data_IF_762848679186
#
_entry.id   IF_762848679186
#
_cell.length_a   1.000
_cell.length_b   1.000
_cell.length_c   1.000
_cell.angle_alpha   90.00
_cell.angle_beta   90.00
_cell.angle_gamma   90.00
#
_symmetry.space_group_name_H-M   'P 1'
#
loop_
_entity.id
_entity.type
_entity.pdbx_description
1 polymer ?
#
# COMPACT_ATOMS: atom_id res chain seq x y z
N UNK A 1 -31.48 45.71 -36.08
CA UNK A 1 -30.57 46.33 -35.70
C UNK A 1 -29.30 45.71 -34.45
N UNK A 2 -28.35 45.99 -35.37
CA UNK A 2 -27.28 45.08 -35.03
C UNK A 2 -25.74 46.36 -34.28
N UNK A 3 -25.93 46.06 -33.38
CA UNK A 3 -25.22 46.64 -31.90
C UNK A 3 -23.42 46.93 -32.56
N UNK A 4 -22.50 47.61 -32.91
CA UNK A 4 -20.89 46.49 -32.51
C UNK A 4 -20.34 46.85 -31.31
N UNK A 5 -19.74 46.18 -31.31
CA UNK A 5 -18.74 45.92 -30.22
C UNK A 5 -17.74 46.40 -30.50
N UNK A 6 -17.15 47.65 -29.46
CA UNK A 6 -15.52 47.85 -29.83
C UNK A 6 -14.73 46.79 -29.35
N UNK A 7 -13.65 46.93 -30.42
CA UNK A 7 -12.49 46.06 -30.03
C UNK A 7 -11.16 47.39 -29.52
N UNK A 8 -11.00 47.00 -28.63
CA UNK A 8 -10.10 47.29 -28.35
C UNK A 8 -8.95 47.38 -26.61
N UNK A 9 -7.87 46.52 -25.63
CA UNK A 9 -7.18 46.07 -25.46
C UNK A 9 -6.02 45.23 -25.63
N UNK A 10 -5.33 45.58 -26.25
CA UNK A 10 -3.87 44.98 -26.48
C UNK A 10 -3.22 44.78 -24.65
N UNK A 11 -3.42 44.39 -23.65
CA UNK A 11 -3.00 44.06 -22.69
C UNK A 11 -1.38 43.06 -23.43
N UNK A 12 -0.26 44.01 -22.96
CA UNK A 12 1.21 43.70 -23.33
C UNK A 12 1.58 42.97 -22.04
N UNK A 13 1.40 41.24 -21.40
CA UNK A 13 1.50 40.61 -20.71
C UNK A 13 3.75 40.92 -20.70
N UNK A 14 4.24 41.03 -20.68
CA UNK A 14 5.75 40.93 -19.97
C UNK A 14 5.62 39.75 -19.30
N UNK A 15 6.55 39.41 -19.93
CA UNK A 15 7.50 37.70 -19.67
C UNK A 15 8.46 37.73 -18.86
N UNK A 16 8.51 38.01 -17.25
CA UNK A 16 9.62 37.92 -16.44
C UNK A 16 9.79 36.61 -16.36
N UNK A 17 10.90 36.73 -17.12
CA UNK A 17 12.29 35.23 -17.37
C UNK A 17 13.07 35.21 -16.03
N UNK A 18 12.28 34.69 -14.95
CA UNK A 18 13.49 34.42 -13.60
C UNK A 18 13.96 32.87 -13.89
N UNK A 19 15.48 33.58 -13.93
CA UNK A 19 16.36 32.64 -13.89
C UNK A 19 16.62 32.01 -12.85
N UNK A 20 16.60 30.82 -12.68
CA UNK A 20 16.66 30.53 -11.25
C UNK A 20 18.35 29.60 -11.40
N UNK A 21 19.02 30.69 -10.35
CA UNK A 21 20.61 30.65 -10.47
C UNK A 21 20.65 29.14 -9.74
N UNK A 22 20.85 28.19 -10.21
CA UNK A 22 20.93 26.48 -9.38
C UNK A 22 22.18 26.57 -8.87
N UNK A 23 22.49 26.71 -7.59
CA UNK A 23 23.24 26.90 -6.80
C UNK A 23 24.12 25.12 -6.57
N UNK A 24 25.39 24.92 -7.08
CA UNK A 24 25.64 23.56 -6.91
C UNK A 24 25.51 23.45 -5.29
N UNK A 25 25.00 22.33 -4.78
CA UNK A 25 24.35 21.87 -3.28
C UNK A 25 26.03 21.31 -2.83
N UNK A 26 26.65 21.61 -2.02
CA UNK A 26 27.88 20.82 -1.56
C UNK A 26 27.14 19.33 -1.29
N UNK A 27 28.60 18.54 -1.47
CA UNK A 27 28.25 16.78 -1.51
C UNK A 27 27.58 16.64 0.39
N UNK A 28 26.88 15.58 0.26
CA UNK A 28 26.51 15.48 1.52
C UNK A 28 27.47 14.88 2.45
N UNK A 29 28.51 15.20 3.56
CA UNK A 29 29.18 14.25 4.53
C UNK A 29 29.04 13.31 4.61
N UNK A 30 30.66 12.51 4.21
CA UNK A 30 30.64 11.26 4.32
C UNK A 30 29.88 10.45 5.41
N UNK A 31 28.83 9.31 5.45
CA UNK A 31 28.28 8.76 5.96
C UNK A 31 29.51 8.23 6.94
N UNK A 32 29.85 8.64 8.02
CA UNK A 32 30.49 8.52 9.61
C UNK A 32 29.89 6.34 9.57
N UNK A 33 31.47 5.90 9.30
CA UNK A 33 31.02 4.29 9.40
C UNK A 33 30.43 3.93 10.95
N UNK A 34 29.33 2.96 10.76
CA UNK A 34 28.97 2.27 12.04
C UNK A 34 29.85 1.80 12.46
N UNK A 35 29.98 2.79 13.74
CA UNK A 35 30.69 2.14 15.18
C UNK A 35 30.32 0.91 15.72
N UNK A 36 31.59 -0.28 15.38
CA UNK A 36 31.07 -1.76 15.50
C UNK A 36 30.39 -1.79 17.14
N UNK A 37 29.25 -1.79 16.64
CA UNK A 37 28.48 -2.50 18.12
C UNK A 37 29.15 -3.11 18.23
N UNK A 38 29.44 -3.30 20.26
CA UNK A 38 30.25 -4.91 21.05
C UNK A 38 28.77 -5.63 20.75
N UNK A 39 29.03 -7.16 20.63
CA UNK A 39 28.01 -8.28 20.43
C UNK A 39 27.26 -8.12 21.57
N UNK A 40 26.03 -7.54 21.68
CA UNK A 40 25.02 -7.76 22.87
C UNK A 40 24.77 -9.06 23.29
N UNK A 41 24.43 -9.55 24.30
CA UNK A 41 24.63 -11.21 25.38
C UNK A 41 23.05 -12.08 23.93
N UNK A 42 23.71 -13.18 23.40
CA UNK A 42 22.99 -13.94 22.67
C UNK A 42 21.58 -14.07 23.41
N UNK A 43 20.13 -13.25 23.02
CA UNK A 43 19.14 -13.62 23.82
C UNK A 43 18.66 -15.18 22.80
N UNK A 44 18.90 -16.29 23.82
CA UNK A 44 18.25 -17.32 23.06
C UNK A 44 17.37 -17.33 22.19
N UNK A 45 17.58 -18.39 21.66
CA UNK A 45 16.81 -18.59 20.29
C UNK A 45 15.89 -19.07 20.84
N UNK A 46 14.38 -18.17 20.34
CA UNK A 46 13.28 -18.70 20.65
C UNK A 46 12.99 -20.30 20.26
N UNK A 47 12.60 -21.13 21.01
CA UNK A 47 12.40 -22.24 20.96
C UNK A 47 11.68 -22.90 19.47
N UNK A 48 11.29 -23.42 18.58
CA UNK A 48 10.55 -23.88 17.75
C UNK A 48 9.02 -23.50 18.56
N UNK A 49 8.42 -22.69 18.41
CA UNK A 49 6.31 -22.72 18.43
C UNK A 49 5.87 -23.50 17.82
N UNK A 50 5.43 -24.47 17.92
CA UNK A 50 4.48 -25.07 17.63
C UNK A 50 3.25 -23.96 16.93
N UNK A 51 3.14 -24.40 15.85
CA UNK A 51 2.31 -23.39 15.28
C UNK A 51 0.54 -22.95 15.91
N UNK A 52 0.68 -21.92 16.71
CA UNK A 52 -0.16 -21.65 17.21
C UNK A 52 -0.84 -21.13 15.84
N UNK A 53 -2.54 -21.97 15.96
CA UNK A 53 -3.44 -21.64 14.97
C UNK A 53 -3.97 -20.49 15.28
N UNK A 54 -3.65 -19.51 14.72
CA UNK A 54 -3.96 -18.20 14.47
C UNK A 54 -5.55 -18.09 14.10
N UNK A 55 -6.38 -17.76 15.73
CA UNK A 55 -7.50 -17.41 15.52
C UNK A 55 -7.66 -15.97 14.95
N UNK A 56 -8.38 -15.52 13.78
CA UNK A 56 -8.59 -13.79 13.18
C UNK A 56 -9.97 -13.51 13.49
N UNK A 57 -9.48 -12.40 13.89
CA UNK A 57 -10.67 -11.50 14.66
C UNK A 57 -11.36 -10.46 13.61
N UNK A 58 -12.27 -10.85 13.15
CA UNK A 58 -13.05 -10.32 11.94
C UNK A 58 -13.22 -8.56 12.13
N UNK A 59 -13.39 -8.32 13.35
CA UNK A 59 -13.22 -6.51 13.94
C UNK A 59 -12.46 -5.83 13.57
N UNK A 60 -11.09 -6.49 13.89
CA UNK A 60 -9.93 -6.16 13.26
C UNK A 60 -9.41 -6.14 12.00
N UNK A 61 -9.94 -7.55 11.23
CA UNK A 61 -9.96 -7.35 10.13
C UNK A 61 -10.55 -6.35 9.12
N UNK A 62 -11.52 -5.90 9.09
CA UNK A 62 -12.42 -4.77 9.12
C UNK A 62 -11.82 -3.58 8.74
N UNK A 63 -10.56 -3.54 9.91
CA UNK A 63 -10.36 -1.86 10.00
C UNK A 63 -8.84 -2.35 9.03
N UNK A 64 -8.63 -2.66 9.44
CA UNK A 64 -7.17 -3.54 8.31
C UNK A 64 -7.43 -3.69 6.67
N UNK A 65 -8.60 -4.16 6.22
CA UNK A 65 -9.60 -4.15 5.14
C UNK A 65 -9.66 -2.96 4.09
N UNK A 66 -9.69 -1.46 5.34
CA UNK A 66 -9.23 0.05 4.22
C UNK A 66 -8.46 0.04 3.44
N UNK A 67 -7.51 -0.69 2.93
CA UNK A 67 -6.69 -0.61 1.93
C UNK A 67 -6.69 -1.81 1.12
N UNK A 68 -7.84 -2.19 1.32
CA UNK A 68 -8.08 -3.65 0.01
C UNK A 68 -9.29 -2.82 -0.62
N UNK A 69 -10.01 -2.15 -0.08
CA UNK A 69 -11.35 -1.52 -0.74
C UNK A 69 -11.33 -0.69 -1.81
N UNK A 70 -9.70 0.33 -1.89
CA UNK A 70 -9.85 0.77 -3.19
C UNK A 70 -9.83 0.58 -4.81
N UNK A 71 -9.26 -1.04 -4.46
CA UNK A 71 -8.97 -2.22 -5.75
C UNK A 71 -9.97 -2.73 -5.61
N UNK A 72 -10.15 -4.09 -4.38
CA UNK A 72 -10.98 -4.71 -4.68
C UNK A 72 -12.72 -4.14 -4.46
N UNK A 73 -13.09 -3.14 -3.45
CA UNK A 73 -14.28 -2.41 -3.60
C UNK A 73 -14.76 -3.72 -2.29
N UNK A 74 -13.97 -4.20 -1.43
CA UNK A 74 -14.71 -5.35 -0.37
C UNK A 74 -16.17 -5.48 0.02
N UNK A 75 -16.96 -4.73 0.12
CA UNK A 75 -18.38 -4.69 0.02
C UNK A 75 -18.86 -3.99 -1.21
N UNK A 76 -19.90 -4.00 -1.82
CA UNK A 76 -20.31 -4.02 -3.11
C UNK A 76 -19.38 -3.86 -4.24
N UNK A 77 -18.63 -4.63 -4.20
CA UNK A 77 -17.58 -5.17 -5.37
C UNK A 77 -17.93 -4.53 -6.98
N UNK A 78 -17.10 -3.76 -7.38
CA UNK A 78 -17.26 -3.01 -8.37
C UNK A 78 -15.51 -3.26 -9.01
N UNK A 79 -15.71 -3.39 -10.30
CA UNK A 79 -14.16 -3.38 -10.26
C UNK A 79 -13.79 -1.87 -10.98
N UNK A 80 -13.00 -1.31 -10.28
CA UNK A 80 -12.54 0.10 -10.20
C UNK A 80 -11.80 0.58 -11.80
N UNK A 81 -11.33 -0.70 -12.25
CA UNK A 81 -10.88 -0.15 -13.08
C UNK A 81 -11.55 -1.02 -14.81
N UNK A 82 -12.14 -0.67 -15.18
CA UNK A 82 -12.82 -1.59 -16.38
C UNK A 82 -11.84 -2.72 -17.46
N UNK A 83 -10.35 -1.89 -17.58
CA UNK A 83 -9.87 -1.99 -18.36
C UNK A 83 -8.35 -3.69 -17.44
N UNK A 84 -8.37 -3.50 -15.85
CA UNK A 84 -7.68 -4.13 -15.12
C UNK A 84 -8.62 -5.04 -14.40
N UNK A 85 -8.35 -6.39 -14.41
CA UNK A 85 -9.31 -7.27 -13.53
C UNK A 85 -9.01 -7.22 -12.35
N UNK A 86 -9.56 -6.86 -11.27
CA UNK A 86 -9.06 -7.35 -9.89
C UNK A 86 -10.19 -8.29 -9.39
N UNK A 87 -9.81 -9.03 -8.43
CA UNK A 87 -10.65 -9.97 -8.12
C UNK A 87 -11.05 -9.98 -6.82
N UNK A 88 -12.43 -10.65 -6.78
CA UNK A 88 -13.37 -10.14 -5.83
C UNK A 88 -12.78 -10.80 -4.83
N UNK A 89 -12.87 -10.41 -3.53
CA UNK A 89 -11.67 -11.26 -2.57
C UNK A 89 -13.09 -11.29 -1.04
N UNK A 90 -14.39 -10.58 -0.92
CA UNK A 90 -15.14 -11.01 -0.01
C UNK A 90 -16.23 -12.04 -0.39
N UNK A 91 -16.50 -12.47 0.49
CA UNK A 91 -17.10 -14.12 0.08
C UNK A 91 -16.19 -15.01 -0.29
N UNK A 92 -14.85 -15.41 0.12
CA UNK A 92 -13.84 -16.13 -0.07
C UNK A 92 -13.60 -16.80 0.77
N UNK A 93 -13.31 -17.78 0.95
CA UNK A 93 -13.10 -19.09 2.50
C UNK A 93 -11.77 -18.04 3.19
N UNK A 94 -11.95 -18.23 4.22
CA UNK A 94 -10.99 -17.69 4.90
C UNK A 94 -9.42 -18.66 5.04
N UNK A 95 -9.32 -19.94 4.90
CA UNK A 95 -8.19 -20.48 4.25
C UNK A 95 -8.14 -20.09 3.48
N UNK A 96 -8.72 -20.45 1.98
CA UNK A 96 -7.88 -19.04 0.81
C UNK A 96 -7.26 -18.18 0.95
N UNK A 97 -7.99 -16.99 1.44
CA UNK A 97 -7.79 -15.54 2.12
C UNK A 97 -6.37 -15.68 2.04
N UNK A 98 -6.49 -16.67 3.65
CA UNK A 98 -5.14 -16.81 4.54
C UNK A 98 -3.96 -17.62 3.51
N UNK A 99 -4.53 -18.25 2.94
CA UNK A 99 -3.07 -19.08 1.72
C UNK A 99 -3.05 -17.93 0.92
N UNK A 100 -3.66 -17.06 0.51
CA UNK A 100 -3.43 -16.39 -0.94
C UNK A 100 -2.14 -15.52 -0.53
N UNK A 101 -2.81 -15.00 0.54
CA UNK A 101 -2.16 -13.26 1.53
C UNK A 101 -0.70 -14.08 1.56
N UNK A 102 -0.69 -15.13 2.60
CA UNK A 102 0.83 -15.64 2.76
C UNK A 102 1.58 -16.15 2.09
N UNK A 103 1.05 -16.47 0.61
CA UNK A 103 1.81 -17.03 -0.97
C UNK A 103 2.43 -15.54 -1.59
N UNK A 104 1.81 -14.83 -1.14
CA UNK A 104 2.15 -12.99 -1.79
C UNK A 104 3.01 -12.85 -0.86
N UNK A 105 2.96 -12.54 0.49
CA UNK A 105 3.85 -12.00 1.36
C UNK A 105 5.26 -13.12 1.51
N UNK A 106 5.29 -14.55 1.02
CA UNK A 106 6.63 -14.76 0.74
C UNK A 106 7.30 -14.56 -0.71
N UNK A 107 6.46 -14.12 -1.82
CA UNK A 107 6.92 -14.10 -2.89
C UNK A 107 6.54 -15.16 -3.84
N UNK A 108 5.96 -16.15 -3.34
CA UNK A 108 5.86 -17.21 -4.21
C UNK A 108 4.08 -17.23 -5.25
N UNK A 109 3.65 -16.52 -4.84
CA UNK A 109 2.47 -15.66 -5.79
C UNK A 109 2.71 -14.31 -6.83
N UNK A 110 3.40 -13.85 -7.76
CA UNK A 110 3.42 -13.15 -8.45
C UNK A 110 2.43 -11.59 -8.63
N UNK A 111 2.11 -10.84 -7.95
CA UNK A 111 1.94 -9.73 -8.23
C UNK A 111 2.65 -8.19 -7.18
N UNK A 112 3.46 -7.78 -7.91
CA UNK A 112 3.93 -6.66 -6.81
C UNK A 112 3.12 -5.45 -6.12
N UNK A 113 2.20 -5.15 -6.49
CA UNK A 113 1.25 -4.97 -5.34
C UNK A 113 0.71 -5.87 -4.17
N UNK A 114 0.55 -6.95 -4.40
CA UNK A 114 -0.38 -7.28 -3.63
C UNK A 114 1.00 -8.29 -2.73
N UNK A 115 2.10 -8.61 -3.36
CA UNK A 115 3.12 -8.82 -2.76
C UNK A 115 3.68 -7.40 -1.45
N UNK A 116 3.55 -6.50 -2.05
CA UNK A 116 3.82 -4.86 -0.98
C UNK A 116 2.70 -4.97 0.24
N UNK A 117 1.36 -5.05 -0.17
CA UNK A 117 0.21 -5.11 0.78
C UNK A 117 0.71 -6.17 1.71
N UNK A 118 0.56 -7.58 0.81
CA UNK A 118 0.70 -8.77 2.54
C UNK A 118 2.00 -9.15 2.99
N UNK A 119 3.12 -8.25 2.15
CA UNK A 119 4.55 -8.25 3.22
C UNK A 119 4.73 -6.81 4.84
N UNK A 120 3.34 -5.77 4.58
CA UNK A 120 2.90 -4.78 5.38
C UNK A 120 2.23 -5.86 6.20
N UNK A 121 1.95 -6.92 6.39
CA UNK A 121 1.31 -7.46 7.75
C UNK A 121 1.49 -8.69 8.19
N UNK A 122 1.82 -8.53 9.21
CA UNK A 122 2.08 -9.49 10.30
C UNK A 122 0.81 -10.64 10.21
N UNK A 123 1.11 -12.16 10.83
CA UNK A 123 0.23 -13.29 10.34
C UNK A 123 -0.49 -12.94 10.99
N UNK A 124 -1.10 -12.42 11.96
CA UNK A 124 -2.31 -12.11 12.93
C UNK A 124 -3.03 -10.96 11.83
N UNK A 125 -2.63 -10.11 11.42
CA UNK A 125 -3.14 -9.35 10.38
C UNK A 125 -3.98 -10.25 9.29
N UNK A 126 -3.11 -10.88 9.23
CA UNK A 126 -3.45 -11.99 7.47
C UNK A 126 -4.62 -13.10 8.16
N UNK A 127 -4.55 -13.46 9.34
CA UNK A 127 -5.69 -14.16 10.29
C UNK A 127 -7.17 -12.92 10.54
N UNK A 128 -6.92 -11.91 10.82
CA UNK A 128 -7.89 -11.43 11.01
C UNK A 128 -8.80 -10.72 9.52
N UNK A 129 -7.70 -10.60 8.46
CA UNK A 129 -8.09 -10.17 7.38
C UNK A 129 -9.08 -10.96 6.62
N UNK A 130 -8.32 -12.17 6.28
CA UNK A 130 -9.14 -13.26 6.12
C UNK A 130 -10.90 -13.87 6.99
N UNK A 131 -10.61 -13.77 8.19
CA UNK A 131 -11.65 -13.54 8.99
C UNK A 131 -12.81 -13.03 8.93
N UNK A 132 -12.47 -11.67 8.20
CA UNK A 132 -13.43 -10.61 8.22
C UNK A 132 -13.64 -10.55 6.67
N UNK A 133 -12.67 -10.96 5.65
CA UNK A 133 -13.46 -10.71 4.27
C UNK A 133 -14.53 -12.41 4.13
N UNK A 134 -14.00 -13.63 4.69
CA UNK A 134 -14.53 -14.42 4.38
C UNK A 134 -16.46 -13.86 5.33
N UNK A 135 -16.30 -13.20 5.94
CA UNK A 135 -17.82 -12.63 6.61
C UNK A 135 -18.35 -12.28 5.51
N UNK A 136 -17.87 -11.64 4.36
CA UNK A 136 -18.31 -10.29 3.37
C UNK A 136 -19.54 -11.23 2.53
N UNK A 137 -20.70 -10.80 2.35
CA UNK A 137 -21.79 -11.15 1.72
C UNK A 137 -22.03 -10.31 -0.02
#
# INVERSE_FOLDING_TARGET
MMRPLPLAACLALAAVLSVAVVTPQPPPPPADKPAEAAPAPAAAAPAPATPAVLVGNAQAGRTLAYTCQGCHGVEGYKNAYPSFHVPRIGGQSAEYLTQALTEYKKGNRKHPTMQAQAQSFSDQDIADLSAYLSSVK
#
